data_IF_010004771767
#
_entry.id   IF_010004771767
#
_cell.length_a   1.000
_cell.length_b   1.000
_cell.length_c   1.000
_cell.angle_alpha   90.00
_cell.angle_beta   90.00
_cell.angle_gamma   90.00
#
_symmetry.space_group_name_H-M   'P 1'
#
loop_
_entity.id
_entity.type
_entity.pdbx_description
1 polymer ?
#
# COMPACT_ATOMS: atom_id res chain seq x y z
N UNK A 1 9.87 11.19 -10.61
CA UNK A 1 8.83 10.06 -10.27
C UNK A 1 7.53 10.93 -10.16
N UNK A 2 7.39 11.97 -9.71
CA UNK A 2 6.25 13.05 -9.79
C UNK A 2 5.25 12.84 -10.96
N UNK A 3 5.90 12.73 -12.39
CA UNK A 3 5.52 13.09 -13.41
C UNK A 3 5.19 11.31 -14.17
N UNK A 4 5.57 10.27 -13.71
CA UNK A 4 5.13 9.10 -13.61
C UNK A 4 3.66 8.61 -12.97
N UNK A 5 3.80 9.16 -11.51
CA UNK A 5 2.46 9.40 -10.87
C UNK A 5 1.28 10.02 -11.79
N UNK A 6 1.74 11.46 -12.09
CA UNK A 6 0.87 12.06 -12.59
C UNK A 6 0.11 11.00 -13.98
N UNK A 7 1.20 10.74 -14.80
CA UNK A 7 1.00 10.05 -16.00
C UNK A 7 0.10 9.29 -16.16
N UNK A 8 0.31 8.34 -14.58
CA UNK A 8 -0.44 6.91 -14.61
C UNK A 8 -1.71 6.92 -14.01
N UNK A 9 -2.19 8.62 -13.09
CA UNK A 9 -2.95 9.22 -12.82
C UNK A 9 -4.04 9.54 -13.88
N UNK A 10 -3.54 10.25 -14.80
CA UNK A 10 -4.40 10.81 -15.61
C UNK A 10 -4.64 9.65 -16.77
N UNK A 11 -4.17 8.54 -16.97
CA UNK A 11 -4.28 7.20 -17.55
C UNK A 11 -5.35 6.40 -16.60
N UNK A 12 -5.58 6.38 -15.63
CA UNK A 12 -6.75 6.14 -14.32
C UNK A 12 -7.82 6.29 -14.88
N UNK A 13 -8.05 7.63 -14.57
CA UNK A 13 -9.51 8.67 -15.23
C UNK A 13 -9.64 8.86 -16.81
N UNK A 14 -9.13 8.04 -17.23
CA UNK A 14 -9.40 8.10 -18.67
C UNK A 14 -10.62 6.89 -18.81
N UNK A 15 -10.54 5.85 -17.66
CA UNK A 15 -11.81 4.47 -17.69
C UNK A 15 -12.43 4.68 -16.16
N UNK A 16 -11.69 5.40 -15.41
CA UNK A 16 -12.71 5.60 -13.92
C UNK A 16 -12.46 6.53 -13.71
N UNK A 17 -13.48 7.67 -14.07
CA UNK A 17 -13.61 9.17 -13.84
C UNK A 17 -14.88 9.65 -13.46
N UNK A 18 -15.52 9.12 -11.94
CA UNK A 18 -16.84 9.23 -11.35
C UNK A 18 -16.31 10.17 -9.75
N UNK A 19 -17.50 10.97 -9.50
CA UNK A 19 -17.62 11.18 -8.47
C UNK A 19 -17.33 10.45 -6.91
N UNK A 20 -17.31 9.17 -7.09
CA UNK A 20 -16.27 7.73 -6.66
C UNK A 20 -14.98 7.85 -6.42
N UNK A 21 -14.80 7.82 -7.47
CA UNK A 21 -12.88 8.38 -7.42
C UNK A 21 -12.84 9.87 -7.07
N UNK A 22 -13.69 10.76 -7.33
CA UNK A 22 -13.29 11.96 -6.99
C UNK A 22 -13.09 11.89 -5.24
N UNK A 23 -13.91 11.02 -4.68
CA UNK A 23 -13.94 10.92 -3.02
C UNK A 23 -12.96 9.79 -2.86
N UNK A 24 -12.84 8.65 -3.23
CA UNK A 24 -12.69 7.58 -2.58
C UNK A 24 -11.35 6.80 -2.98
N UNK A 25 -10.89 7.86 -4.26
CA UNK A 25 -9.38 7.25 -5.01
C UNK A 25 -8.37 7.69 -4.53
N UNK A 26 -7.44 7.39 -3.84
CA UNK A 26 -5.53 7.51 -4.18
C UNK A 26 -5.25 6.70 -5.05
N UNK A 27 -3.88 7.38 -4.57
CA UNK A 27 -2.68 6.60 -5.42
C UNK A 27 -1.63 6.06 -4.42
N UNK A 28 -1.38 5.22 -4.64
CA UNK A 28 -0.74 4.15 -3.80
C UNK A 28 0.97 4.05 -4.76
N UNK A 29 2.20 4.35 -4.43
CA UNK A 29 3.39 3.87 -5.29
C UNK A 29 4.29 2.69 -4.52
N UNK A 30 3.97 1.73 -5.45
CA UNK A 30 4.73 0.40 -5.12
C UNK A 30 6.47 0.38 -5.80
N UNK A 31 6.81 0.13 -4.56
CA UNK A 31 8.56 0.03 -5.14
C UNK A 31 9.04 -1.71 -5.10
N UNK A 32 9.36 -2.44 -5.65
CA UNK A 32 10.12 -3.51 -6.06
C UNK A 32 11.66 -3.16 -6.24
N UNK A 33 12.27 -3.70 -5.19
CA UNK A 33 13.99 -4.14 -5.26
C UNK A 33 14.69 -5.25 -5.10
N UNK A 34 15.00 -5.62 -6.29
CA UNK A 34 15.94 -7.04 -6.50
C UNK A 34 17.25 -7.07 -5.83
N UNK A 35 17.02 -7.90 -4.52
CA UNK A 35 17.98 -8.22 -3.90
C UNK A 35 19.24 -8.51 -4.18
N UNK A 36 19.64 -8.93 -5.71
CA UNK A 36 20.83 -9.47 -6.19
C UNK A 36 21.25 -8.36 -7.21
N UNK A 37 20.83 -7.97 -8.01
CA UNK A 37 21.10 -6.61 -8.73
C UNK A 37 21.00 -5.22 -8.34
N UNK A 38 20.43 -4.69 -7.47
CA UNK A 38 19.78 -4.07 -7.02
C UNK A 38 19.03 -3.04 -7.85
N UNK A 39 18.43 -3.37 -8.74
CA UNK A 39 17.31 -3.00 -9.65
C UNK A 39 16.06 -2.53 -8.62
N UNK A 40 15.73 -1.20 -8.68
CA UNK A 40 14.31 -1.13 -8.38
C UNK A 40 13.48 -0.51 -9.12
N UNK A 41 12.35 -1.15 -9.18
CA UNK A 41 11.06 -0.71 -10.16
C UNK A 41 10.34 -0.03 -9.85
N UNK A 42 9.47 0.73 -9.79
CA UNK A 42 8.08 1.92 -8.77
C UNK A 42 7.05 1.81 -9.83
N UNK A 43 6.09 1.50 -9.45
CA UNK A 43 4.56 1.49 -10.65
C UNK A 43 3.74 2.21 -8.81
N UNK A 44 2.78 2.66 -9.61
CA UNK A 44 1.91 3.59 -9.40
C UNK A 44 0.57 3.26 -9.91
N UNK A 45 -0.28 2.59 -8.54
CA UNK A 45 -1.63 2.22 -8.51
C UNK A 45 -2.93 3.01 -8.05
N UNK A 46 -3.65 2.83 -8.55
CA UNK A 46 -5.16 3.48 -8.13
C UNK A 46 -5.54 2.96 -6.89
N UNK A 47 -5.97 2.94 -5.72
CA UNK A 47 -7.28 2.59 -5.03
C UNK A 47 -8.02 3.18 -4.49
N UNK A 48 -9.08 2.60 -3.97
CA UNK A 48 -10.50 3.07 -3.30
C UNK A 48 -10.25 2.77 -1.92
N UNK A 49 -9.89 1.70 -1.42
CA UNK A 49 -9.51 1.55 0.16
C UNK A 49 -8.25 1.08 0.44
N UNK A 50 -7.52 0.90 1.48
CA UNK A 50 -6.57 0.36 1.70
C UNK A 50 -6.69 -1.08 2.76
N UNK A 51 -6.85 -2.07 2.38
CA UNK A 51 -7.01 -3.64 2.96
C UNK A 51 -5.34 -3.67 3.96
N UNK A 52 -5.53 -2.93 5.13
CA UNK A 52 -4.29 -3.39 5.95
C UNK A 52 -3.94 -4.33 6.79
N UNK A 53 -3.09 -4.97 7.00
CA UNK A 53 -2.85 -6.30 7.51
C UNK A 53 -3.11 -6.06 9.73
N UNK A 54 -3.18 -7.03 10.10
CA UNK A 54 -3.18 -7.09 11.78
C UNK A 54 -2.06 -8.10 12.06
N UNK A 55 -1.24 -7.28 13.15
CA UNK A 55 0.25 -8.03 13.35
C UNK A 55 -0.54 -9.61 14.01
N UNK A 56 -0.07 -10.50 13.76
CA UNK A 56 -0.02 -11.70 13.95
C UNK A 56 0.65 -12.17 15.48
N UNK A 57 -0.23 -12.47 16.35
CA UNK A 57 0.63 -12.91 17.66
C UNK A 57 0.68 -11.32 18.96
N UNK A 58 -0.60 -10.54 18.54
CA UNK A 58 -0.49 -9.10 18.97
C UNK A 58 -2.36 -9.28 19.97
N UNK A 59 -2.58 -9.03 20.94
CA UNK A 59 -4.01 -9.02 21.06
C UNK A 59 -4.50 -7.69 21.37
N UNK A 60 -3.75 -6.94 21.02
CA UNK A 60 -3.60 -5.16 21.04
C UNK A 60 -3.24 -4.58 20.04
N UNK A 61 -3.37 -3.81 19.28
CA UNK A 61 -2.70 -3.16 18.19
C UNK A 61 -3.38 -1.85 17.59
N UNK A 62 -2.52 -0.53 17.59
CA UNK A 62 -3.50 0.44 17.00
C UNK A 62 -3.51 0.29 15.57
N UNK A 63 -4.71 1.31 14.53
CA UNK A 63 -4.51 1.73 13.40
C UNK A 63 -3.57 1.95 13.29
N UNK A 64 -2.57 2.89 13.07
CA UNK A 64 -1.69 3.22 12.77
C UNK A 64 -0.34 2.11 12.99
N UNK A 65 -0.21 1.28 13.65
CA UNK A 65 0.53 0.27 13.68
C UNK A 65 0.42 -0.79 12.52
N UNK A 66 -1.06 -0.85 12.16
CA UNK A 66 -1.52 -1.87 11.37
C UNK A 66 -0.83 -1.07 9.75
N UNK A 67 -1.10 0.59 9.17
CA UNK A 67 -0.94 1.11 8.60
C UNK A 67 0.68 1.09 8.23
N UNK A 68 1.17 1.19 9.23
CA UNK A 68 2.93 0.59 9.23
C UNK A 68 3.20 -0.41 8.60
N UNK A 69 2.44 -0.99 9.17
CA UNK A 69 2.75 -2.69 8.78
C UNK A 69 2.48 -2.82 7.46
N UNK A 70 1.46 -2.04 6.89
CA UNK A 70 1.33 -2.32 5.46
C UNK A 70 2.12 -1.71 4.38
N UNK A 71 2.85 -0.60 5.06
CA UNK A 71 4.00 0.40 4.23
C UNK A 71 5.22 -0.15 5.04
N UNK A 72 5.76 -1.04 5.43
CA UNK A 72 6.55 -2.08 5.94
C UNK A 72 7.54 -2.56 4.51
N UNK A 73 8.74 -2.21 4.49
CA UNK A 73 9.61 -3.34 3.44
C UNK A 73 9.19 -5.14 3.79
N UNK A 74 8.55 -5.47 3.02
CA UNK A 74 8.26 -6.83 2.73
C UNK A 74 9.46 -7.73 1.86
N UNK A 75 9.40 -9.03 2.49
CA UNK A 75 10.33 -9.90 1.68
C UNK A 75 9.60 -10.64 0.50
N UNK A 76 9.75 -10.88 -0.88
CA UNK A 76 8.83 -11.92 -1.75
C UNK A 76 10.44 -12.96 -2.00
N UNK A 77 10.13 -13.93 -1.19
CA UNK A 77 11.39 -15.35 -1.47
C UNK A 77 10.48 -16.49 -1.97
N UNK A 78 10.84 -17.16 -1.62
CA UNK A 78 10.54 -18.55 -2.32
C UNK A 78 9.21 -19.02 -3.32
N UNK A 79 8.30 -18.94 -3.39
CA UNK A 79 7.02 -18.92 -4.88
C UNK A 79 6.61 -18.15 -4.95
N UNK A 80 7.29 -16.11 -4.43
CA UNK A 80 6.34 -15.85 -4.63
C UNK A 80 7.19 -14.56 -4.93
N UNK A 81 8.60 -14.88 -5.52
CA UNK A 81 9.37 -14.39 -6.12
C UNK A 81 9.53 -14.08 -7.68
N UNK A 82 9.29 -12.67 -7.74
CA UNK A 82 8.82 -11.96 -8.95
C UNK A 82 10.24 -12.18 -9.92
N UNK A 83 9.47 -11.75 -11.03
CA UNK A 83 10.62 -11.74 -12.17
C UNK A 83 11.67 -10.52 -12.21
N UNK A 84 12.82 -10.22 -12.12
CA UNK A 84 13.42 -9.31 -11.81
C UNK A 84 13.64 -9.18 -13.05
N UNK A 85 13.37 -7.28 -13.49
CA UNK A 85 12.85 -6.72 -14.89
C UNK A 85 14.75 -6.97 -15.69
N UNK A 86 15.78 -6.66 -14.92
CA UNK A 86 17.43 -6.80 -15.06
C UNK A 86 17.81 -8.18 -15.42
N UNK A 87 17.50 -8.70 -14.54
CA UNK A 87 18.03 -10.12 -14.50
C UNK A 87 17.10 -11.32 -15.45
N UNK A 88 15.95 -10.51 -15.71
CA UNK A 88 15.41 -11.51 -16.30
C UNK A 88 15.39 -13.04 -16.15
N UNK A 89 14.79 -13.25 -14.74
CA UNK A 89 14.54 -14.00 -13.76
C UNK A 89 14.05 -14.23 -12.14
N UNK A 90 13.35 -15.20 -11.84
CA UNK A 90 13.10 -15.21 -10.59
C UNK A 90 14.12 -14.91 -9.45
N UNK A 91 13.55 -13.88 -8.68
CA UNK A 91 14.62 -13.13 -7.93
C UNK A 91 13.88 -12.94 -6.59
N UNK A 92 14.53 -13.37 -5.30
CA UNK A 92 14.65 -12.25 -4.14
C UNK A 92 14.18 -10.92 -4.55
N UNK A 93 13.45 -10.39 -3.95
CA UNK A 93 12.90 -9.04 -4.05
C UNK A 93 12.54 -8.04 -2.71
N UNK A 94 12.62 -7.15 -2.35
CA UNK A 94 11.71 -6.45 -1.30
C UNK A 94 10.79 -5.67 -2.22
N UNK A 95 9.66 -5.47 -1.24
CA UNK A 95 8.10 -4.74 -1.43
C UNK A 95 8.01 -3.59 -0.80
N UNK A 96 8.11 -2.93 -1.29
CA UNK A 96 7.75 -1.48 -0.12
C UNK A 96 6.05 -0.54 -0.51
N UNK A 97 5.18 -0.18 0.27
CA UNK A 97 4.47 0.60 -0.01
C UNK A 97 4.29 1.73 0.11
N UNK A 98 4.22 3.46 -0.40
CA UNK A 98 4.54 4.47 0.06
C UNK A 98 2.58 4.90 -0.65
N UNK A 99 1.81 6.03 0.18
CA UNK A 99 0.72 6.71 -0.11
C UNK A 99 1.18 8.13 -1.48
N UNK A 100 0.91 8.13 -2.68
CA UNK A 100 1.63 9.15 -3.61
C UNK A 100 0.48 10.51 -3.78
N UNK A 101 -0.72 10.13 -3.17
CA UNK A 101 -2.18 10.48 -3.37
C UNK A 101 -3.08 10.31 -2.36
N UNK A 102 -3.25 10.34 -1.32
CA UNK A 102 -4.09 10.46 -0.67
C UNK A 102 -5.48 10.65 -1.19
N UNK A 103 -7.04 10.17 -1.31
CA UNK A 103 -8.28 9.93 -1.18
C UNK A 103 -8.70 11.41 -0.24
N UNK A 104 -10.02 12.03 -0.50
CA UNK A 104 -10.42 12.94 0.58
C UNK A 104 -11.49 12.06 1.59
N UNK A 105 -11.73 11.03 1.25
CA UNK A 105 -12.41 9.68 2.18
C UNK A 105 -11.21 8.78 1.86
N UNK A 106 -10.28 8.50 2.96
CA UNK A 106 -9.95 7.46 3.30
C UNK A 106 -10.31 5.79 3.92
N UNK A 107 -11.31 4.95 3.06
CA UNK A 107 -11.41 3.65 3.81
C UNK A 107 -10.21 2.73 4.45
N UNK A 108 -10.01 2.29 5.33
CA UNK A 108 -9.33 1.08 6.27
C UNK A 108 -10.32 0.08 6.10
N UNK A 109 -9.88 -1.31 5.52
CA UNK A 109 -10.37 -1.98 5.55
C UNK A 109 -9.38 -2.87 6.59
N UNK A 110 -9.59 -3.56 8.13
CA UNK A 110 -8.95 -4.14 8.76
C UNK A 110 -9.31 -5.87 8.62
N UNK A 111 -7.69 -6.75 7.62
CA UNK A 111 -7.64 -7.80 7.17
C UNK A 111 -7.87 -8.89 8.35
N UNK A 112 -9.31 -9.24 8.57
CA UNK A 112 -9.03 -9.83 9.79
C UNK A 112 -9.39 -11.52 9.34
N UNK A 113 -9.33 -11.67 8.25
CA UNK A 113 -9.75 -13.20 7.62
C UNK A 113 -8.20 -13.47 7.03
N UNK A 114 -8.00 -14.53 7.84
CA UNK A 114 -6.87 -15.06 6.75
C UNK A 114 -7.64 -16.84 6.50
N UNK A 115 -6.67 -17.16 4.85
CA UNK A 115 -7.10 -18.56 4.74
C UNK A 115 -5.83 -19.44 4.84
N UNK A 116 -4.88 -19.15 5.80
CA UNK A 116 -3.41 -19.54 5.51
C UNK A 116 -3.38 -21.14 6.50
N UNK A 117 -4.43 -21.46 7.45
CA UNK A 117 -4.70 -22.71 8.18
C UNK A 117 -6.07 -22.51 8.47
N UNK A 118 -7.08 -22.90 7.67
CA UNK A 118 -8.48 -22.81 7.47
C UNK A 118 -9.19 -21.13 7.55
N UNK A 119 -10.48 -20.69 7.82
CA UNK A 119 -11.11 -19.77 7.47
C UNK A 119 -10.96 -19.05 9.02
N UNK A 120 -10.04 -18.29 9.59
CA UNK A 120 -9.91 -18.02 10.73
C UNK A 120 -10.37 -16.33 11.08
N UNK A 121 -10.62 -15.97 11.80
CA UNK A 121 -10.97 -14.67 12.28
C UNK A 121 -10.07 -13.81 13.10
N UNK A 122 -9.08 -12.77 13.20
CA UNK A 122 -8.47 -12.61 14.07
C UNK A 122 -9.51 -11.22 15.00
N UNK A 123 -9.13 -11.95 15.58
CA UNK A 123 -9.86 -11.18 17.21
C UNK A 123 -9.18 -9.78 18.06
N UNK A 124 -8.12 -9.35 17.16
CA UNK A 124 -6.97 -8.53 17.98
C UNK A 124 -7.87 -7.30 17.79
N UNK A 125 -7.35 -6.77 19.28
CA UNK A 125 -8.21 -5.17 19.37
C UNK A 125 -7.53 -4.74 18.45
N UNK A 126 -8.10 -3.42 17.94
CA UNK A 126 -7.67 -2.56 16.77
C UNK A 126 -7.95 -1.50 17.87
N UNK A 127 -7.17 -0.24 18.35
CA UNK A 127 -7.28 1.00 18.81
C UNK A 127 -7.28 1.84 17.70
N UNK A 128 -7.61 2.65 17.61
CA UNK A 128 -8.57 3.96 16.44
C UNK A 128 -8.50 5.47 16.86
N UNK A 129 -7.96 6.53 16.33
CA UNK A 129 -8.75 8.04 17.12
C UNK A 129 -9.74 8.14 16.44
N UNK A 130 -10.74 8.56 16.58
CA UNK A 130 -11.60 9.08 16.25
C UNK A 130 -11.53 10.31 15.63
N UNK A 131 -10.67 11.36 16.14
CA UNK A 131 -10.63 12.04 15.55
C UNK A 131 -8.45 12.75 15.68
N UNK A 132 -8.31 13.29 14.63
CA UNK A 132 -6.66 13.55 14.15
C UNK A 132 -5.93 12.52 13.97
N UNK A 133 -6.25 11.41 13.05
CA UNK A 133 -5.25 10.38 12.93
C UNK A 133 -4.33 10.81 11.45
N UNK A 134 -3.26 10.85 12.08
CA UNK A 134 -2.04 11.37 11.10
C UNK A 134 -1.69 10.51 10.37
N UNK A 135 -1.52 10.80 9.19
CA UNK A 135 -0.75 9.81 7.79
C UNK A 135 0.91 10.02 7.79
N UNK A 136 1.12 10.93 8.34
CA UNK A 136 2.60 12.05 7.97
C UNK A 136 3.63 11.05 8.16
N UNK A 137 3.99 10.40 9.01
CA UNK A 137 4.62 9.47 9.07
C UNK A 137 4.79 8.33 8.21
N UNK A 138 4.14 8.23 7.82
CA UNK A 138 3.81 6.96 6.45
C UNK A 138 3.81 6.88 5.27
N UNK A 139 3.38 8.16 4.51
CA UNK A 139 3.71 8.50 3.14
C UNK A 139 4.62 9.66 3.38
N UNK A 140 4.89 9.02 1.83
CA UNK A 140 6.06 10.18 0.85
C UNK A 140 5.32 11.05 0.48
N UNK A 141 4.15 11.65 1.45
CA UNK A 141 3.57 12.58 0.96
C UNK A 141 4.26 14.10 0.33
N UNK A 142 4.49 13.59 -1.06
CA UNK A 142 4.42 15.03 -1.62
C UNK A 142 3.46 16.06 -1.43
N UNK A 143 3.77 16.71 -0.75
CA UNK A 143 2.57 18.16 -0.51
C UNK A 143 1.93 18.25 -1.70
N UNK A 144 0.55 17.81 -1.41
CA UNK A 144 -0.31 18.04 -2.98
C UNK A 144 -0.52 19.48 -3.02
N UNK A 145 0.24 20.39 -3.42
CA UNK A 145 -0.27 21.70 -3.86
C UNK A 145 -0.20 20.97 -4.97
N UNK A 146 -1.46 20.50 -5.39
CA UNK A 146 -1.69 20.89 -7.38
C UNK A 146 -3.33 21.82 -7.36
N UNK A 147 -2.50 22.71 -7.43
CA UNK A 147 -3.64 24.30 -8.35
C UNK A 147 -4.40 23.49 -9.29
#
# INVERSE_FOLDING_TARGET
ETERARTSWERCLLYDNSAIADIFAGQLKSTLECTHCQYQSTTFDMFWDLSIPLPRNKSSSSVQECIQLFMSKEELDGNEKPMCAKCKQKRRCTKKFSIQKCPDILVLHLKRFSQARGRTKLNTHVDFPIINLKLDDLADVMSTSYE
#
